data_IF_249512904380
#
_entry.id   IF_249512904380
#
_cell.length_a   1.000
_cell.length_b   1.000
_cell.length_c   1.000
_cell.angle_alpha   90.00
_cell.angle_beta   90.00
_cell.angle_gamma   90.00
#
_symmetry.space_group_name_H-M   'P 1'
#
loop_
_entity.id
_entity.type
_entity.pdbx_description
1 polymer ?
#
# COMPACT_ATOMS: atom_id res chain seq x y z
N UNK A 1 -14.87 11.38 -18.14
CA UNK A 1 -15.12 10.00 -17.86
C UNK A 1 -15.97 9.36 -16.83
N UNK A 2 -16.82 8.48 -17.43
CA UNK A 2 -17.83 7.61 -16.75
C UNK A 2 -17.35 7.21 -15.86
N UNK A 3 -18.05 6.89 -14.61
CA UNK A 3 -17.60 6.29 -13.77
C UNK A 3 -17.58 4.44 -13.58
N UNK A 4 -18.04 4.22 -14.99
CA UNK A 4 -18.72 2.95 -15.10
C UNK A 4 -17.25 2.14 -15.78
N UNK A 5 -16.68 3.53 -16.12
CA UNK A 5 -15.04 2.97 -16.62
C UNK A 5 -14.23 2.87 -15.86
N UNK A 6 -13.89 3.41 -14.41
CA UNK A 6 -13.55 3.31 -13.59
C UNK A 6 -13.58 2.24 -13.26
N UNK A 7 -14.67 1.71 -12.73
CA UNK A 7 -15.44 0.65 -12.01
C UNK A 7 -14.78 -0.64 -12.96
N UNK A 8 -14.87 -0.83 -14.59
CA UNK A 8 -14.31 -1.88 -15.05
C UNK A 8 -12.93 -2.08 -14.97
N UNK A 9 -12.18 -1.09 -14.79
CA UNK A 9 -10.42 -0.92 -15.11
C UNK A 9 -10.23 -1.51 -13.82
N UNK A 10 -10.96 -1.27 -12.29
CA UNK A 10 -10.10 -1.60 -10.98
C UNK A 10 -11.35 -3.21 -10.96
N UNK A 11 -12.29 -3.41 -11.67
CA UNK A 11 -12.32 -5.13 -11.65
C UNK A 11 -11.87 -6.13 -12.69
N UNK A 12 -10.86 -5.50 -13.42
CA UNK A 12 -10.06 -6.01 -14.18
C UNK A 12 -8.73 -6.02 -13.34
N UNK A 13 -8.42 -5.11 -12.76
CA UNK A 13 -6.87 -4.82 -11.85
C UNK A 13 -7.38 -6.17 -10.47
N UNK A 14 -8.79 -5.98 -10.09
CA UNK A 14 -9.15 -7.04 -8.97
C UNK A 14 -9.27 -8.35 -9.30
N UNK A 15 -9.89 -8.98 -10.58
CA UNK A 15 -9.90 -10.30 -11.40
C UNK A 15 -8.73 -11.07 -11.15
N UNK A 16 -7.82 -10.02 -11.59
CA UNK A 16 -6.14 -10.87 -11.46
C UNK A 16 -5.28 -10.51 -10.22
N UNK A 17 -5.99 -10.35 -9.28
CA UNK A 17 -5.78 -10.45 -8.11
C UNK A 17 -6.55 -11.59 -7.17
N UNK A 18 -5.34 -12.55 -7.07
CA UNK A 18 -6.76 -13.65 -6.27
C UNK A 18 -6.50 -13.67 -4.63
N UNK A 19 -6.28 -12.38 -4.46
CA UNK A 19 -5.91 -12.04 -2.31
C UNK A 19 -6.51 -11.04 -2.27
N UNK A 20 -7.84 -10.47 -1.78
CA UNK A 20 -8.13 -9.72 -1.25
C UNK A 20 -8.04 -7.96 -1.09
N UNK A 21 -7.72 -7.70 -2.48
CA UNK A 21 -7.96 -6.41 -3.15
C UNK A 21 -5.73 -6.12 -2.81
N UNK A 22 -5.16 -6.87 -2.54
CA UNK A 22 -3.90 -6.99 -2.09
C UNK A 22 -2.94 -6.29 -3.98
N UNK A 23 -2.61 -5.78 -4.24
CA UNK A 23 -2.24 -4.92 -5.67
C UNK A 23 -0.83 -5.00 -5.42
N UNK A 24 0.33 -5.24 -4.18
CA UNK A 24 1.40 -5.61 -4.22
C UNK A 24 1.36 -5.88 -3.08
N UNK A 25 2.84 -6.24 -2.44
CA UNK A 25 3.91 -6.20 -0.35
C UNK A 25 3.19 -4.75 -0.28
N UNK A 26 2.41 -5.02 0.74
CA UNK A 26 1.91 -3.54 1.40
C UNK A 26 1.21 -2.74 1.21
N UNK A 27 0.79 -2.89 -0.20
CA UNK A 27 0.00 -2.00 -1.19
C UNK A 27 -1.36 -2.65 -1.50
N UNK A 28 -2.35 -2.21 -1.15
CA UNK A 28 -4.20 -2.77 -0.90
C UNK A 28 -4.88 -1.60 -1.83
N UNK A 29 -5.92 -2.18 -2.35
CA UNK A 29 -7.12 -1.35 -2.95
C UNK A 29 -8.52 -1.90 -2.61
N UNK A 30 -8.75 -1.79 -1.15
CA UNK A 30 -9.99 -2.45 -1.38
C UNK A 30 -11.39 -1.63 -1.29
N UNK A 31 -11.23 -0.50 -1.52
CA UNK A 31 -12.47 0.13 -2.41
C UNK A 31 -12.03 0.90 -3.33
N UNK A 32 -13.06 1.27 -4.25
CA UNK A 32 -12.65 2.25 -5.58
C UNK A 32 -11.99 3.26 -5.60
N UNK A 33 -11.04 3.76 -6.45
CA UNK A 33 -10.60 5.33 -5.53
C UNK A 33 -9.68 5.72 -4.81
N UNK A 34 -9.07 4.48 -4.07
CA UNK A 34 -8.18 4.46 -2.68
C UNK A 34 -7.28 3.61 -3.22
N UNK A 35 -5.87 3.78 -2.85
CA UNK A 35 -4.54 2.85 -2.40
C UNK A 35 -3.86 3.08 -1.03
N UNK A 36 -3.67 2.29 -0.52
CA UNK A 36 -3.73 1.68 0.77
C UNK A 36 -2.32 1.69 0.61
N UNK A 37 -1.28 2.02 1.51
CA UNK A 37 -0.02 1.75 1.98
C UNK A 37 0.16 1.19 3.22
N UNK A 38 0.38 0.41 3.78
CA UNK A 38 0.45 -0.69 4.87
C UNK A 38 1.78 -0.58 5.34
N UNK A 39 2.31 0.20 6.15
CA UNK A 39 3.43 0.34 6.94
C UNK A 39 3.33 -0.37 8.10
N UNK A 40 2.29 -0.87 8.54
CA UNK A 40 2.43 -1.32 10.04
C UNK A 40 2.70 -2.67 9.78
N UNK A 41 2.17 -3.49 9.13
CA UNK A 41 2.55 -4.99 8.21
C UNK A 41 4.03 -4.60 7.97
N UNK A 42 4.40 -3.81 6.95
CA UNK A 42 5.78 -4.39 6.51
C UNK A 42 6.79 -4.01 7.40
N UNK A 43 6.62 -2.94 8.52
CA UNK A 43 7.62 -2.46 9.28
C UNK A 43 7.65 -4.15 10.63
N UNK A 44 6.31 -4.77 10.60
CA UNK A 44 6.50 -5.90 11.63
C UNK A 44 7.24 -6.81 10.66
N UNK A 45 6.90 -6.79 9.51
CA UNK A 45 7.62 -7.94 8.19
C UNK A 45 9.42 -7.71 8.77
N UNK A 46 9.74 -6.15 8.98
CA UNK A 46 11.49 -5.89 8.96
C UNK A 46 11.75 -6.37 10.15
N UNK A 47 11.16 -5.90 11.43
CA UNK A 47 11.44 -6.05 12.36
C UNK A 47 11.07 -8.05 13.50
N UNK A 48 10.70 -8.36 12.08
CA UNK A 48 10.17 -9.66 13.40
C UNK A 48 9.01 -9.72 14.42
N UNK A 49 8.65 -8.69 14.20
CA UNK A 49 7.83 -8.04 15.56
C UNK A 49 6.32 -9.34 15.29
N UNK A 50 6.55 -9.85 16.56
CA UNK A 50 5.57 -10.66 16.80
C UNK A 50 4.24 -10.42 18.02
N UNK A 51 4.34 -8.81 18.31
CA UNK A 51 3.45 -8.47 19.25
C UNK A 51 1.88 -8.48 18.78
N UNK A 52 1.62 -8.79 19.90
CA UNK A 52 -0.26 -8.81 19.41
C UNK A 52 -0.56 -7.47 18.22
N UNK A 53 -1.60 -8.23 17.32
CA UNK A 53 -2.28 -7.14 16.22
C UNK A 53 -3.12 -5.92 16.90
N UNK A 54 -2.83 -4.96 16.24
CA UNK A 54 -3.47 -3.92 17.13
C UNK A 54 -4.01 -3.06 15.99
N UNK A 55 -5.54 -2.55 16.14
CA UNK A 55 -6.50 -1.94 14.74
C UNK A 55 -5.37 -0.67 14.89
N UNK A 56 -6.01 -0.07 15.91
CA UNK A 56 -5.74 1.21 16.30
C UNK A 56 -4.14 1.96 15.65
N UNK A 57 -2.93 1.11 15.98
CA UNK A 57 -1.75 0.83 15.65
C UNK A 57 -1.86 0.94 14.19
N UNK A 58 -2.57 0.07 13.70
CA UNK A 58 -2.84 -0.30 11.72
C UNK A 58 -3.18 0.84 11.33
N UNK A 59 -4.39 1.47 11.56
CA UNK A 59 -5.13 2.53 11.55
C UNK A 59 -4.33 3.43 11.66
N UNK A 60 -3.94 4.42 12.69
CA UNK A 60 -2.85 5.26 12.31
C UNK A 60 -1.09 5.34 11.68
N UNK A 61 -1.23 3.99 10.98
CA UNK A 61 0.18 3.94 10.25
C UNK A 61 0.19 3.66 8.85
N UNK A 62 -0.92 3.00 8.53
CA UNK A 62 -1.56 3.24 7.52
C UNK A 62 -1.72 4.57 6.46
N UNK A 63 -1.35 4.55 5.07
CA UNK A 63 -1.57 6.01 4.49
C UNK A 63 -2.59 5.41 3.27
N UNK A 64 -3.77 6.23 3.19
CA UNK A 64 -4.38 6.35 2.25
C UNK A 64 -4.21 7.70 0.98
N UNK A 65 -4.10 6.48 -0.22
CA UNK A 65 -4.14 7.74 -1.18
C UNK A 65 -5.29 7.62 -1.69
N UNK A 66 -5.86 8.70 -2.41
CA UNK A 66 -7.15 9.09 -2.99
C UNK A 66 -6.88 8.96 -4.46
N UNK A 67 -7.88 8.11 -5.43
CA UNK A 67 -7.15 8.69 -7.23
C UNK A 67 -8.02 8.62 -7.88
N UNK A 68 -8.44 9.76 -8.59
CA UNK A 68 -9.68 9.76 -9.67
C UNK A 68 -9.38 9.31 -11.17
N UNK A 69 -9.37 8.24 -11.71
CA UNK A 69 -9.32 7.81 -12.93
C UNK A 69 -8.15 6.85 -13.24
N UNK A 70 -7.83 6.98 -14.17
CA UNK A 70 -6.60 5.52 -14.80
C UNK A 70 -5.07 6.00 -14.49
N UNK A 71 -5.00 7.75 -15.26
CA UNK A 71 -3.89 8.08 -14.86
C UNK A 71 -3.16 8.66 -13.58
N UNK A 72 -4.31 9.40 -13.02
CA UNK A 72 -3.99 9.49 -11.34
C UNK A 72 -3.87 8.55 -10.33
N UNK A 73 -4.28 6.77 -10.43
CA UNK A 73 -3.84 5.55 -10.13
C UNK A 73 -2.63 5.23 -10.28
N UNK A 74 -2.33 5.61 -12.07
CA UNK A 74 -0.84 5.28 -12.06
C UNK A 74 0.51 6.19 -11.56
N UNK A 75 -0.16 7.25 -11.10
CA UNK A 75 0.38 8.48 -10.46
C UNK A 75 0.72 7.85 -9.21
N UNK A 76 -0.18 7.57 -8.08
CA UNK A 76 -0.75 7.37 -7.13
C UNK A 76 -0.02 5.82 -6.91
N UNK A 77 0.04 4.82 -7.63
CA UNK A 77 0.32 3.52 -7.71
C UNK A 77 1.98 3.21 -7.35
N UNK A 78 2.53 4.74 -8.60
CA UNK A 78 4.55 5.15 -8.43
C UNK A 78 4.17 5.28 -7.13
N UNK A 79 4.19 6.72 -6.52
CA UNK A 79 3.82 6.68 -5.25
C UNK A 79 4.01 6.10 -4.32
N UNK A 80 2.71 5.13 -4.29
CA UNK A 80 2.98 4.15 -3.20
C UNK A 80 3.94 2.67 -3.30
N UNK A 81 4.15 2.88 -4.40
CA UNK A 81 5.56 2.11 -4.62
C UNK A 81 7.08 2.39 -4.23
N UNK A 82 7.20 4.07 -4.39
CA UNK A 82 8.54 4.94 -3.72
C UNK A 82 8.23 4.78 -2.30
N UNK A 83 7.12 4.77 -1.42
CA UNK A 83 6.88 5.19 -0.35
C UNK A 83 7.21 3.69 0.37
N UNK A 84 6.70 2.25 0.01
CA UNK A 84 6.70 1.61 0.39
C UNK A 84 8.13 1.11 0.32
N UNK A 85 8.86 1.85 0.07
CA UNK A 85 10.55 1.33 -0.38
C UNK A 85 11.80 2.53 0.52
N UNK A 86 11.04 3.15 1.47
CA UNK A 86 11.47 4.38 1.82
C UNK A 86 11.41 4.01 3.39
N UNK A 87 12.54 3.77 4.11
CA UNK A 87 12.28 3.47 6.00
C UNK A 87 12.16 4.82 6.74
N UNK A 88 11.26 5.11 7.48
CA UNK A 88 10.86 6.10 8.07
C UNK A 88 11.80 6.79 8.90
N UNK A 89 12.09 6.17 9.49
CA UNK A 89 13.10 6.14 10.83
C UNK A 89 14.99 6.22 10.64
N UNK A 90 15.68 7.31 11.36
CA UNK A 90 16.99 7.21 10.96
C UNK A 90 17.64 5.86 11.21
N UNK A 91 17.22 5.15 12.40
CA UNK A 91 18.09 3.76 12.47
C UNK A 91 17.16 2.55 11.70
N UNK A 92 16.31 2.67 10.98
CA UNK A 92 15.63 2.42 9.83
C UNK A 92 16.60 2.24 8.41
N UNK A 93 17.07 3.17 8.40
CA UNK A 93 17.95 4.01 7.14
C UNK A 93 19.39 3.00 7.52
N UNK A 94 19.96 2.84 8.79
CA UNK A 94 21.05 2.47 9.07
C UNK A 94 21.72 1.16 8.83
N UNK A 95 20.43 0.34 9.26
CA UNK A 95 20.08 -1.15 9.01
C UNK A 95 19.61 -1.73 7.40
N UNK A 96 19.10 -0.23 7.33
CA UNK A 96 19.16 -0.53 5.21
C UNK A 96 20.27 -0.58 4.64
N UNK A 97 21.24 0.34 5.15
CA UNK A 97 22.54 0.47 4.58
C UNK A 97 23.88 -1.00 4.86
N UNK A 98 23.37 -1.25 5.75
CA UNK A 98 24.34 -2.24 6.96
C UNK A 98 24.04 -3.56 5.88
N UNK A 99 23.00 -4.16 5.52
CA UNK A 99 22.33 -5.16 4.84
C UNK A 99 21.82 -4.75 3.40
N UNK A 100 22.21 -4.44 2.60
CA UNK A 100 21.79 -3.73 1.10
C UNK A 100 23.10 -3.70 0.14
#
# INVERSE_FOLDING_TARGET
MSVKTEVKSLRRIQDRISHGGRIAPFIHSTKPGYICVDFYSRNRALFDDNSEWDVDDYEAQKMILPFSGRDEFRRVYRLARLLRGRPRSHMERLLWRTHG
#
